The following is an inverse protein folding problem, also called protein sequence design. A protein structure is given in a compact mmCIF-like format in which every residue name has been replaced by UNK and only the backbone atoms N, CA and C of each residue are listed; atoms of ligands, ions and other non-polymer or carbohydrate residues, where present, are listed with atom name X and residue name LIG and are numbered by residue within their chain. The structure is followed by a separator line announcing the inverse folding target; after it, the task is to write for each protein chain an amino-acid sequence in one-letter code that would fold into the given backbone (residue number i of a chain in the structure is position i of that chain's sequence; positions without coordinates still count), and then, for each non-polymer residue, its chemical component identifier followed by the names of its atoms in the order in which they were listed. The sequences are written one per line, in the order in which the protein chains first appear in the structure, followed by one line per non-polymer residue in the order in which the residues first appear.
data_IF_045650065730
#
_entry.id   IF_045650065730
#
_cell.length_a   1.000
_cell.length_b   1.000
_cell.length_c   1.000
_cell.angle_alpha   90.00
_cell.angle_beta   90.00
_cell.angle_gamma   90.00
#
_symmetry.space_group_name_H-M   'P 1'
#
loop_
_entity.id
_entity.type
_entity.pdbx_description
1 polymer ?
#
# COMPACT_ATOMS: atom_id res chain seq x y z
N UNK A 1 -8.34 -7.19 -10.06
CA UNK A 1 -7.35 -5.73 -9.64
C UNK A 1 -7.43 -4.95 -11.11
N UNK A 2 -7.36 -3.99 -9.90
CA UNK A 2 -7.13 -2.53 -10.56
C UNK A 2 -5.93 -2.33 -11.19
N UNK A 3 -4.86 -2.68 -9.85
CA UNK A 3 -3.33 -2.70 -10.42
C UNK A 3 -2.89 -3.73 -11.07
N UNK A 4 -2.05 -3.40 -12.41
CA UNK A 4 -0.96 -4.67 -12.50
C UNK A 4 0.21 -3.96 -13.19
N UNK A 5 1.02 -4.55 -13.53
CA UNK A 5 2.99 -4.68 -13.95
C UNK A 5 2.68 -4.70 -15.45
N UNK A 6 2.64 -3.74 -16.05
CA UNK A 6 3.66 -3.80 -17.68
C UNK A 6 5.06 -4.04 -17.32
N UNK A 7 5.40 -5.45 -18.43
CA UNK A 7 6.72 -5.44 -18.57
C UNK A 7 7.17 -4.84 -19.74
N UNK A 8 6.38 -4.09 -20.37
CA UNK A 8 7.13 -2.87 -21.49
C UNK A 8 7.66 -1.61 -21.09
N UNK A 9 6.93 -1.20 -19.91
CA UNK A 9 7.08 0.19 -19.38
C UNK A 9 8.04 -0.48 -18.15
N UNK A 10 8.39 -1.84 -17.53
CA UNK A 10 8.35 -1.88 -16.80
C UNK A 10 7.69 -1.07 -15.48
N UNK A 11 6.80 -1.03 -15.31
CA UNK A 11 5.91 0.22 -13.92
C UNK A 11 4.41 -0.52 -13.60
N UNK A 12 4.62 -0.24 -12.71
CA UNK A 12 2.69 -0.65 -12.30
C UNK A 12 2.25 0.52 -12.96
N UNK A 13 0.71 -0.04 -13.56
CA UNK A 13 0.05 0.93 -13.88
C UNK A 13 -1.58 0.50 -13.19
N UNK A 14 -2.69 1.44 -13.41
CA UNK A 14 -4.02 1.44 -13.57
C UNK A 14 -4.57 0.73 -14.46
N UNK A 15 -5.17 -0.10 -14.79
CA UNK A 15 -6.43 -0.15 -15.48
C UNK A 15 -7.19 0.94 -16.31
N UNK A 16 -7.47 2.56 -15.23
CA UNK A 16 -8.07 3.19 -16.07
C UNK A 16 -7.32 3.97 -16.29
N UNK A 17 -5.77 4.15 -16.50
CA UNK A 17 -5.08 5.21 -17.34
C UNK A 17 -4.55 4.04 -18.56
N UNK A 18 -5.01 2.87 -18.76
CA UNK A 18 -5.13 2.41 -20.19
C UNK A 18 -6.53 2.47 -21.25
N UNK A 19 -6.15 3.03 -22.57
CA UNK A 19 -6.81 2.99 -23.38
C UNK A 19 -6.86 2.59 -24.69
N UNK A 20 -7.09 1.01 -24.79
CA UNK A 20 -6.61 0.55 -26.20
C UNK A 20 -7.27 0.83 -27.47
N UNK A 21 -8.14 1.44 -27.25
CA UNK A 21 -8.91 2.43 -28.65
C UNK A 21 -8.48 3.22 -28.98
N UNK A 22 -7.77 4.13 -28.68
CA UNK A 22 -7.35 4.90 -28.83
C UNK A 22 -5.39 5.22 -29.06
N UNK A 23 -5.08 4.17 -27.97
CA UNK A 23 -3.63 4.59 -28.23
C UNK A 23 -2.64 2.78 -28.89
N UNK A 24 -2.22 3.06 -29.47
CA UNK A 24 -1.44 2.00 -30.10
C UNK A 24 -0.35 1.22 -29.28
N UNK A 25 0.37 2.33 -28.38
CA UNK A 25 1.42 2.08 -27.05
C UNK A 25 0.43 1.01 -26.09
N UNK A 26 -0.38 1.62 -25.84
CA UNK A 26 -1.35 0.97 -25.00
C UNK A 26 -1.82 -0.69 -24.94
N UNK A 27 -1.99 -0.53 -26.80
CA UNK A 27 -2.44 -2.39 -27.40
C UNK A 27 -0.59 -3.23 -27.14
N UNK A 28 0.07 -2.50 -26.80
CA UNK A 28 1.22 -3.14 -26.40
C UNK A 28 1.57 -3.49 -25.58
N UNK A 29 1.41 -2.51 -24.48
CA UNK A 29 1.32 -2.79 -23.59
C UNK A 29 1.13 -3.67 -22.42
N UNK A 30 -0.73 -3.80 -23.03
CA UNK A 30 -1.89 -5.13 -22.65
C UNK A 30 -1.50 -6.44 -22.99
N UNK A 31 -0.16 -6.60 -24.42
CA UNK A 31 -0.41 -7.72 -24.62
C UNK A 31 0.67 -8.41 -23.45
N UNK A 32 1.67 -7.64 -22.89
CA UNK A 32 2.90 -8.31 -21.93
C UNK A 32 2.22 -7.78 -20.23
N UNK A 33 1.09 -7.56 -19.88
CA UNK A 33 0.59 -7.34 -18.21
C UNK A 33 0.79 -8.47 -17.53
N UNK A 34 1.81 -8.30 -15.98
CA UNK A 34 1.63 -9.54 -15.20
C UNK A 34 1.42 -8.88 -13.80
N UNK A 35 0.13 -9.80 -12.92
CA UNK A 35 0.08 -9.33 -11.97
C UNK A 35 0.98 -8.70 -11.02
N UNK A 36 1.09 -7.44 -10.17
CA UNK A 36 1.99 -7.15 -10.02
C UNK A 36 2.64 -7.72 -8.35
N UNK A 37 1.66 -8.42 -7.87
CA UNK A 37 2.22 -9.08 -6.31
C UNK A 37 2.98 -11.29 -6.95
N UNK A 38 1.87 -11.52 -7.85
CA UNK A 38 2.69 -12.85 -8.05
C UNK A 38 3.08 -13.35 -9.57
N UNK A 39 3.31 -11.68 -9.81
CA UNK A 39 3.68 -12.09 -11.35
C UNK A 39 3.55 -12.81 -12.34
N UNK A 40 2.22 -14.04 -12.09
CA UNK A 40 1.34 -14.39 -13.72
C UNK A 40 0.53 -13.74 -14.34
N UNK A 41 0.85 -13.97 -15.36
CA UNK A 41 -0.09 -13.05 -16.65
C UNK A 41 -1.16 -12.49 -16.22
N UNK A 42 -1.81 -11.59 -16.38
CA UNK A 42 -2.75 -10.89 -16.58
C UNK A 42 -4.05 -10.66 -18.17
N UNK A 43 -5.53 -10.63 -17.98
CA UNK A 43 -6.03 -9.94 -18.98
C UNK A 43 -6.51 -8.70 -18.52
N UNK A 44 -6.67 -7.71 -19.16
CA UNK A 44 -7.34 -6.71 -19.14
C UNK A 44 -8.44 -6.58 -19.92
N UNK A 45 -9.72 -6.08 -19.22
CA UNK A 45 -11.24 -5.79 -19.83
C UNK A 45 -11.10 -4.68 -19.22
N UNK A 46 -11.33 -3.96 -20.45
CA UNK A 46 -11.68 -2.93 -20.55
C UNK A 46 -13.24 -2.00 -20.59
N UNK A 47 -14.39 -2.90 -20.64
CA UNK A 47 -15.43 -3.08 -20.32
C UNK A 47 -16.07 -3.86 -19.15
N UNK A 48 -14.86 -3.04 -17.59
CA UNK A 48 -15.43 -3.41 -16.78
C UNK A 48 -16.70 -3.04 -16.23
N UNK A 49 -17.85 -2.22 -16.95
CA UNK A 49 -18.84 -1.96 -16.72
C UNK A 49 -18.42 -0.65 -15.25
N UNK A 50 -19.19 -0.74 -14.21
CA UNK A 50 -18.92 -0.01 -12.98
C UNK A 50 -17.93 -0.62 -11.92
N UNK A 51 -17.36 -1.77 -12.14
CA UNK A 51 -16.41 -2.26 -11.67
C UNK A 51 -15.05 -1.75 -11.31
N UNK A 52 -14.61 -1.03 -10.67
CA UNK A 52 -12.90 -0.37 -10.49
C UNK A 52 -12.15 -1.55 -10.56
N UNK A 53 -12.45 -3.04 -9.66
CA UNK A 53 -11.35 -4.02 -9.70
C UNK A 53 -11.40 -4.83 -10.57
N UNK A 54 -12.23 -4.52 -11.91
CA UNK A 54 -12.52 -5.13 -12.89
C UNK A 54 -11.73 -5.22 -14.12
N UNK A 55 -10.72 -4.34 -14.21
CA UNK A 55 -9.58 -4.18 -15.40
C UNK A 55 -8.74 -5.30 -15.30
N UNK A 56 -8.10 -6.30 -14.56
CA UNK A 56 -7.11 -7.26 -14.05
C UNK A 56 -7.83 -8.78 -13.87
N UNK A 57 -7.36 -9.37 -14.34
CA UNK A 57 -7.71 -10.52 -14.51
C UNK A 57 -6.56 -11.42 -14.30
N UNK A 58 -6.53 -12.78 -13.40
CA UNK A 58 -5.30 -13.64 -13.88
C UNK A 58 -5.83 -14.77 -15.15
N UNK A 59 -5.14 -14.83 -15.94
CA UNK A 59 -5.30 -15.31 -17.26
C UNK A 59 -5.71 -16.98 -17.26
N UNK A 60 -5.05 -17.53 -15.64
CA UNK A 60 -5.83 -19.02 -15.23
C UNK A 60 -6.13 -18.66 -14.64
N UNK A 61 -7.32 -18.02 -14.36
CA UNK A 61 -8.43 -18.15 -13.67
C UNK A 61 -8.24 -18.24 -11.97
N UNK A 62 -6.70 -17.76 -11.49
CA UNK A 62 -6.68 -17.98 -10.16
C UNK A 62 -7.31 -17.01 -9.12
N UNK A 63 -7.16 -17.02 -8.51
CA UNK A 63 -7.52 -15.49 -7.00
C UNK A 63 -7.42 -14.22 -7.42
N UNK A 64 -7.70 -13.43 -7.53
CA UNK A 64 -7.03 -11.68 -6.99
C UNK A 64 -6.21 -11.57 -5.79
N UNK A 65 -4.99 -11.60 -6.09
CA UNK A 65 -3.98 -11.42 -5.21
C UNK A 65 -4.07 -10.18 -4.03
N UNK A 66 -5.16 -8.91 -4.54
CA UNK A 66 -5.48 -8.16 -3.84
C UNK A 66 -6.88 -8.32 -3.10
N UNK A 67 -7.35 -9.49 -3.41
CA UNK A 67 -8.68 -9.63 -2.94
C UNK A 67 -8.43 -10.00 -1.71
N UNK A 68 -9.17 -9.71 -0.36
CA UNK A 68 -9.55 -10.44 1.02
C UNK A 68 -10.61 -10.23 1.21
N UNK A 69 -11.71 -11.31 1.93
CA UNK A 69 -12.95 -11.48 2.42
C UNK A 69 -13.45 -10.09 3.57
N UNK A 70 -12.27 -9.35 4.40
CA UNK A 70 -12.65 -8.86 5.37
C UNK A 70 -12.10 -7.20 4.78
N UNK A 71 -11.18 -7.06 3.41
CA UNK A 71 -11.26 -5.74 3.39
C UNK A 71 -12.43 -5.18 3.02
N UNK A 72 -12.79 -3.90 3.52
CA UNK A 72 -14.04 -3.06 2.27
C UNK A 72 -13.24 -2.84 0.84
N UNK A 73 -14.18 -2.25 -0.46
CA UNK A 73 -13.53 -1.63 -1.58
C UNK A 73 -12.65 -0.87 -1.64
N UNK A 74 -13.25 0.61 -0.47
CA UNK A 74 -12.31 1.38 -0.52
C UNK A 74 -10.81 1.16 0.82
N UNK A 75 -11.16 0.56 1.10
CA UNK A 75 -9.11 0.14 1.65
C UNK A 75 -8.56 -0.62 0.85
N UNK A 76 -9.28 -1.16 -0.14
CA UNK A 76 -8.78 -2.02 -0.79
C UNK A 76 -8.28 -0.88 -2.44
N UNK A 77 -8.80 -0.57 -2.62
CA UNK A 77 -8.65 1.08 -3.03
C UNK A 77 -7.71 1.75 -2.71
N UNK A 78 -7.15 1.72 -2.12
CA UNK A 78 -6.30 2.55 -1.30
C UNK A 78 -4.91 1.66 -1.20
N UNK A 79 -4.98 0.50 -1.11
CA UNK A 79 -4.02 -0.64 -0.83
C UNK A 79 -3.34 -0.62 -2.66
N UNK A 80 -4.11 -1.18 -3.38
CA UNK A 80 -3.27 -1.21 -4.97
C UNK A 80 -2.85 0.06 -5.35
N UNK A 81 -3.69 1.44 -4.78
CA UNK A 81 -3.08 2.63 -5.64
C UNK A 81 -1.68 2.80 -4.65
N UNK A 82 -1.40 2.61 -3.40
CA UNK A 82 -0.32 3.07 -2.71
C UNK A 82 0.64 2.05 -3.25
N UNK A 83 0.22 0.79 -3.56
CA UNK A 83 1.22 -0.41 -3.83
C UNK A 83 1.89 -0.30 -5.34
N UNK A 84 1.07 0.22 -6.36
CA UNK A 84 1.39 0.76 -7.30
C UNK A 84 2.30 1.89 -7.34
N UNK A 85 1.89 3.18 -6.38
CA UNK A 85 2.89 3.73 -6.69
C UNK A 85 4.17 3.57 -5.77
N UNK A 86 4.27 2.98 -4.78
CA UNK A 86 5.38 2.71 -4.14
C UNK A 86 6.59 1.53 -4.97
N UNK A 87 5.59 0.36 -5.40
CA UNK A 87 6.61 0.01 -6.65
C UNK A 87 7.20 0.84 -7.42
N UNK A 88 6.48 1.57 -7.94
CA UNK A 88 7.30 2.50 -9.22
C UNK A 88 8.66 3.34 -8.35
N UNK A 89 8.09 4.29 -7.37
CA UNK A 89 8.80 5.24 -6.85
C UNK A 89 10.34 4.58 -6.65
N UNK A 90 10.17 3.06 -5.58
CA UNK A 90 11.47 2.45 -4.89
C UNK A 90 11.84 2.21 -6.43
N UNK A 91 11.60 1.79 -7.56
CA UNK A 91 11.73 1.24 -8.77
C UNK A 91 12.84 2.40 -9.19
N UNK A 92 11.81 3.91 -9.52
CA UNK A 92 12.84 4.70 -10.18
C UNK A 92 14.53 5.74 -8.89
N UNK A 93 13.48 5.24 -7.79
CA UNK A 93 14.97 5.89 -6.65
C UNK A 93 15.87 4.22 -6.38
N UNK A 94 15.82 3.19 -6.46
CA UNK A 94 16.55 2.54 -6.49
C UNK A 94 16.58 0.68 -6.83
N UNK A 95 16.03 0.85 -8.37
CA UNK A 95 16.07 -0.10 -9.35
C UNK A 95 15.23 -1.29 -8.87
N UNK A 96 15.48 -2.33 -10.27
CA UNK A 96 15.03 -3.55 -9.55
C UNK A 96 16.26 -4.24 -9.11
N UNK A 97 15.68 -5.65 -8.53
CA UNK A 97 14.16 -6.27 -8.20
C UNK A 97 13.46 -5.36 -6.91
N UNK A 98 12.20 -5.06 -7.39
CA UNK A 98 11.32 -5.08 -6.38
C UNK A 98 10.46 -5.57 -6.14
N UNK A 99 10.75 -6.42 -4.73
CA UNK A 99 9.80 -7.34 -4.31
C UNK A 99 8.52 -7.05 -3.56
N UNK A 100 7.49 -6.84 -3.90
CA UNK A 100 6.36 -6.55 -3.54
C UNK A 100 5.13 -7.68 -3.11
N UNK A 101 4.82 -7.77 -1.52
CA UNK A 101 3.37 -8.56 -0.96
C UNK A 101 2.50 -7.24 -1.35
N UNK A 102 1.17 -8.13 -0.53
CA UNK A 102 0.36 -7.71 -0.13
C UNK A 102 -0.51 -8.56 1.08
N UNK A 103 -1.03 -8.20 2.20
CA UNK A 103 -1.55 -8.47 3.83
C UNK A 103 -0.43 -9.77 3.93
N UNK A 104 0.78 -8.89 4.22
CA UNK A 104 1.81 -10.23 4.86
C UNK A 104 2.37 -9.93 6.16
N UNK A 105 2.80 -11.03 6.37
CA UNK A 105 3.82 -10.90 7.72
C UNK A 105 5.27 -10.07 7.68
N UNK A 106 5.27 -9.28 8.65
CA UNK A 106 6.49 -8.85 9.32
C UNK A 106 6.45 -9.73 10.74
N UNK A 107 7.70 -9.88 11.13
CA UNK A 107 7.93 -10.73 11.89
C UNK A 107 7.97 -12.48 11.95
N UNK A 108 7.86 -13.07 13.28
CA UNK A 108 8.01 -14.27 13.20
C UNK A 108 6.71 -14.86 14.32
N UNK A 109 6.43 -15.97 14.39
CA UNK A 109 5.44 -16.47 16.02
C UNK A 109 5.98 -16.69 16.93
N UNK A 110 5.69 -15.93 17.93
CA UNK A 110 4.38 -15.56 18.43
C UNK A 110 4.25 -14.05 18.40
N UNK A 111 5.34 -13.08 17.94
CA UNK A 111 5.42 -12.04 17.72
C UNK A 111 5.42 -11.11 15.97
N UNK A 112 4.11 -11.17 15.58
CA UNK A 112 3.78 -10.88 14.31
C UNK A 112 3.29 -9.41 14.17
N UNK A 113 3.42 -8.93 12.98
CA UNK A 113 1.97 -7.84 12.40
C UNK A 113 1.58 -8.28 10.66
N UNK A 114 0.44 -8.00 10.41
CA UNK A 114 0.04 -8.26 9.16
C UNK A 114 0.28 -6.85 8.49
N UNK A 115 0.80 -6.33 7.94
CA UNK A 115 1.23 -4.95 7.38
C UNK A 115 0.40 -5.48 5.60
N UNK A 116 -0.52 -4.47 5.46
CA UNK A 116 -1.38 -3.98 4.05
C UNK A 116 -0.27 -4.54 2.47
N UNK A 117 0.60 -3.49 3.10
CA UNK A 117 1.90 -3.71 1.70
C UNK A 117 3.40 -4.01 2.38
N UNK A 118 3.82 -4.60 1.81
CA UNK A 118 5.75 -5.38 2.09
C UNK A 118 6.15 -5.23 1.01
N UNK A 119 7.57 -4.27 0.94
CA UNK A 119 8.49 -4.45 0.05
C UNK A 119 9.53 -5.18 0.63
N UNK A 120 9.82 -6.12 0.34
CA UNK A 120 11.45 -7.25 0.75
C UNK A 120 12.57 -6.85 0.40
N UNK A 121 12.48 -6.49 -1.21
CA UNK A 121 13.56 -5.86 -2.00
C UNK A 121 13.07 -4.34 -2.50
N UNK A 122 14.08 -3.51 -3.15
CA UNK A 122 15.74 -3.62 -2.26
C UNK A 122 15.98 -3.18 -0.83
N UNK A 123 15.02 -2.67 -0.28
CA UNK A 123 14.73 -2.14 1.19
C UNK A 123 13.39 -2.47 1.60
N UNK A 124 13.54 -2.96 2.62
CA UNK A 124 12.75 -3.80 3.68
C UNK A 124 11.76 -2.07 4.18
N UNK A 125 10.18 -2.22 3.62
CA UNK A 125 9.46 -1.08 3.62
C UNK A 125 8.13 -1.98 3.86
N UNK A 126 7.42 -1.24 4.98
CA UNK A 126 5.91 -1.76 5.67
C UNK A 126 5.46 -0.58 5.27
N UNK A 127 3.87 -1.37 4.57
CA UNK A 127 2.68 0.51 4.63
C UNK A 127 1.31 -0.24 5.49
N UNK A 128 1.21 0.14 6.20
CA UNK A 128 -0.33 0.42 6.83
C UNK A 128 -1.03 1.52 5.98
N UNK A 129 -2.21 0.85 5.71
CA UNK A 129 -3.37 1.96 5.35
C UNK A 129 -4.60 1.79 6.42
N UNK A 130 -4.83 2.97 6.51
CA UNK A 130 -5.67 3.07 7.90
C UNK A 130 -7.26 3.39 7.02
N UNK A 131 -7.97 2.67 6.92
CA UNK A 131 -9.54 2.84 6.43
C UNK A 131 -10.53 2.47 7.79
N UNK A 132 -11.27 2.73 8.23
CA UNK A 132 -12.42 2.96 9.66
C UNK A 132 -12.26 1.88 10.36
N UNK A 133 -10.75 1.78 10.94
CA UNK A 133 -9.92 1.08 11.49
C UNK A 133 -10.38 1.72 13.34
N UNK A 134 -11.07 1.20 14.59
CA UNK A 134 -11.24 1.56 15.59
C UNK A 134 -9.88 2.38 16.41
N UNK A 135 -8.66 1.07 16.63
CA UNK A 135 -7.87 1.88 16.89
C UNK A 135 -6.35 1.59 15.95
N UNK A 136 -5.17 2.26 16.10
CA UNK A 136 -4.03 2.06 15.26
C UNK A 136 -3.14 1.24 15.23
N UNK A 137 -3.09 1.28 16.86
CA UNK A 137 -1.93 0.02 17.25
C UNK A 137 -0.55 -0.12 17.34
N UNK A 138 -0.39 1.47 17.24
CA UNK A 138 0.55 1.87 16.47
C UNK A 138 2.56 1.46 17.24
N UNK A 139 1.97 1.55 18.53
CA UNK A 139 3.08 1.06 19.09
C UNK A 139 3.60 -0.55 18.96
N UNK A 140 2.74 -1.51 19.20
CA UNK A 140 3.05 -3.21 18.67
C UNK A 140 3.39 -3.04 17.00
N UNK A 141 3.01 -2.68 16.42
CA UNK A 141 3.24 -2.42 14.94
C UNK A 141 3.97 -1.81 14.65
N UNK A 142 4.77 -0.63 14.37
CA UNK A 142 6.12 -0.29 14.49
C UNK A 142 7.12 -0.86 15.31
N UNK A 143 7.09 -1.35 16.97
CA UNK A 143 8.03 -2.17 17.20
C UNK A 143 8.24 -3.16 16.65
N UNK A 144 7.21 -4.10 16.19
CA UNK A 144 7.38 -5.10 15.50
C UNK A 144 7.96 -5.27 14.11
N UNK A 145 7.45 -4.16 13.31
CA UNK A 145 7.90 -3.74 12.38
C UNK A 145 9.70 -3.34 12.39
N UNK A 146 10.33 -2.49 13.45
CA UNK A 146 11.37 -1.83 13.57
C UNK A 146 12.17 -3.43 13.73
N UNK A 147 12.11 -4.05 14.67
CA UNK A 147 12.85 -4.79 15.27
C UNK A 147 12.99 -6.33 14.13
N UNK A 148 12.17 -6.57 13.11
CA UNK A 148 12.79 -7.13 11.83
C UNK A 148 12.88 -6.30 10.67
N UNK A 149 13.90 -4.99 10.93
CA UNK A 149 14.15 -3.97 9.76
C UNK A 149 13.34 -3.53 9.18
N UNK A 150 11.93 -3.46 8.96
CA UNK A 150 11.01 -2.89 8.37
C UNK A 150 11.36 -1.41 8.71
N UNK A 151 11.12 -0.52 7.28
CA UNK A 151 10.66 0.89 7.77
C UNK A 151 9.20 1.07 7.34
N UNK A 152 8.68 2.13 7.67
CA UNK A 152 7.10 1.86 7.68
C UNK A 152 6.60 3.47 7.38
N UNK A 153 5.45 3.48 5.91
CA UNK A 153 4.94 4.72 5.91
C UNK A 153 3.62 3.83 6.14
N UNK A 154 2.82 4.97 6.89
CA UNK A 154 1.90 5.03 7.68
C UNK A 154 0.52 5.99 6.67
N UNK A 155 -0.10 5.45 5.77
CA UNK A 155 -0.95 5.99 5.04
C UNK A 155 -2.25 6.17 5.45
N UNK A 156 -3.13 7.00 5.14
CA UNK A 156 -4.43 7.46 5.59
C UNK A 156 -5.29 7.85 4.92
N UNK A 157 -6.71 6.81 4.49
CA UNK A 157 -7.74 7.34 3.74
C UNK A 157 -8.48 8.70 4.06
N UNK A 158 -9.15 9.52 3.50
CA UNK A 158 -9.53 10.89 4.22
C UNK A 158 -10.82 10.47 4.13
N UNK A 159 -11.81 9.39 3.89
CA UNK A 159 -12.79 9.03 4.49
C UNK A 159 -12.99 7.77 5.99
N UNK A 160 -11.27 8.02 6.36
CA UNK A 160 -11.28 7.34 7.46
C UNK A 160 -12.10 7.49 8.75
N UNK A 161 -12.22 6.45 9.75
CA UNK A 161 -12.57 7.09 11.27
C UNK A 161 -11.96 8.17 11.66
N UNK A 162 -10.71 8.44 11.76
CA UNK A 162 -9.94 9.22 12.23
C UNK A 162 -9.91 10.33 11.22
N UNK A 163 -9.96 11.49 11.20
CA UNK A 163 -9.06 12.79 11.36
C UNK A 163 -7.67 13.09 10.81
N UNK A 164 -7.34 12.55 9.29
CA UNK A 164 -6.20 12.29 9.18
C UNK A 164 -4.93 13.48 10.01
N UNK A 165 -5.43 14.86 9.80
CA UNK A 165 -4.89 16.07 10.45
C UNK A 165 -4.98 15.86 11.98
N UNK A 166 -6.10 14.97 12.74
CA UNK A 166 -5.96 14.78 13.72
C UNK A 166 -4.88 14.04 14.01
N UNK A 167 -4.49 12.98 13.57
CA UNK A 167 -3.40 11.72 14.31
C UNK A 167 -2.31 11.87 14.03
N UNK A 168 -2.19 13.06 12.85
CA UNK A 168 -0.34 13.93 12.83
C UNK A 168 -0.52 14.34 13.58
N UNK A 169 -1.33 15.69 14.04
CA UNK A 169 -1.27 16.77 15.13
C UNK A 169 -0.90 15.71 16.24
N UNK A 170 -1.36 14.62 16.76
CA UNK A 170 -0.79 13.25 17.70
C UNK A 170 -0.18 13.27 17.95
N UNK A 171 0.76 12.54 16.33
CA UNK A 171 1.82 11.72 16.34
C UNK A 171 3.00 13.08 15.97
N UNK A 172 3.15 14.17 16.03
CA UNK A 172 3.92 15.49 16.34
C UNK A 172 3.97 15.53 17.63
N UNK A 173 3.37 14.88 18.59
CA UNK A 173 3.67 15.35 20.24
C UNK A 173 5.08 13.99 20.84
N UNK A 174 5.48 13.32 19.24
CA UNK A 174 6.50 12.37 19.52
C UNK A 174 7.67 12.21 18.62
N UNK A 175 6.91 13.09 17.69
CA UNK A 175 8.02 12.96 16.25
C UNK A 175 7.38 14.03 15.53
N UNK A 176 8.19 14.84 14.50
CA UNK A 176 8.23 15.57 13.74
C UNK A 176 7.35 15.16 11.94
N UNK A 177 7.32 14.11 12.19
CA UNK A 177 7.35 13.30 10.76
C UNK A 177 5.77 13.38 10.73
N UNK A 178 5.56 13.37 8.95
CA UNK A 178 4.13 13.42 8.37
C UNK A 178 3.78 12.27 7.50
N UNK A 179 2.29 11.52 8.34
CA UNK A 179 2.07 10.87 7.59
C UNK A 179 1.46 10.91 6.26
N UNK A 180 1.08 9.89 5.35
CA UNK A 180 1.03 9.89 3.80
C UNK A 180 -0.81 9.39 3.78
N UNK A 181 -0.96 10.34 3.27
CA UNK A 181 -2.28 10.59 2.32
C UNK A 181 -2.90 10.48 1.43
N UNK A 182 -3.98 9.16 1.26
CA UNK A 182 -4.28 8.85 -0.64
C UNK A 182 -5.80 10.01 -0.97
N UNK A 183 -5.59 9.69 -2.33
CA UNK A 183 -6.26 10.78 -2.73
C UNK A 183 -7.56 9.78 -3.40
N UNK A 184 -8.89 10.08 -3.12
CA UNK A 184 -9.45 9.18 -3.46
C UNK A 184 -10.24 9.67 -4.81
N UNK A 185 -9.92 11.02 -4.99
CA UNK A 185 -10.37 11.54 -6.70
C UNK A 185 -9.29 11.56 -7.29
N UNK A 186 -8.07 11.44 -7.09
CA UNK A 186 -6.96 11.47 -8.41
C UNK A 186 -6.39 10.28 -8.41
N UNK A 187 -6.43 9.09 -7.34
CA UNK A 187 -5.65 7.87 -7.24
C UNK A 187 -4.30 7.93 -6.99
N UNK A 188 -3.94 9.00 -6.51
CA UNK A 188 -2.41 9.28 -5.81
C UNK A 188 -2.54 9.10 -4.54
N UNK A 189 -1.41 8.74 -4.03
CA UNK A 189 -0.83 8.57 -2.69
C UNK A 189 0.88 9.50 -2.39
N UNK A 190 0.08 10.68 -1.61
CA UNK A 190 1.21 11.45 -0.91
C UNK A 190 2.01 10.43 0.18
N UNK A 191 3.29 9.63 0.24
CA UNK A 191 3.61 9.37 1.35
C UNK A 191 4.39 9.45 2.51
N UNK A 192 4.30 10.75 2.52
CA UNK A 192 4.78 11.18 3.99
C UNK A 192 5.94 11.06 4.16
N UNK A 193 6.51 11.16 5.33
CA UNK A 193 7.86 10.30 6.04
C UNK A 193 7.96 9.44 5.87
N UNK A 194 9.35 8.26 5.85
CA UNK A 194 9.27 7.63 6.50
C UNK A 194 9.60 7.13 8.03
N UNK A 195 9.05 5.82 8.41
CA UNK A 195 9.18 5.89 9.89
C UNK A 195 10.21 4.95 10.08
N UNK A 196 10.93 4.73 11.12
CA UNK A 196 12.46 4.19 11.12
C UNK A 196 12.58 4.32 13.12
N UNK A 197 13.14 3.38 13.31
CA UNK A 197 13.46 3.04 14.69
C UNK A 197 14.31 4.43 15.31
N UNK A 198 15.34 5.02 14.34
CA UNK A 198 16.08 6.35 14.77
C UNK A 198 14.97 7.57 14.85
N UNK A 199 14.09 7.98 14.01
CA UNK A 199 13.19 8.82 13.96
C UNK A 199 12.48 8.72 15.10
N UNK A 200 11.83 7.58 15.92
CA UNK A 200 10.69 7.71 16.28
C UNK A 200 11.19 6.87 17.90
N UNK A 201 11.28 7.67 18.87
CA UNK A 201 11.62 6.69 20.27
C UNK A 201 9.96 6.52 20.62
N UNK A 202 9.96 4.77 20.25
CA UNK A 202 8.45 4.30 20.31
C UNK A 202 8.35 4.25 22.23
N UNK A 203 9.73 4.38 22.70
CA UNK A 203 9.28 4.44 24.45
C UNK A 203 8.54 5.56 24.76
N UNK A 204 8.84 6.74 24.26
CA UNK A 204 7.81 7.52 24.19
C UNK A 204 6.11 7.97 23.82
N UNK A 205 5.68 6.63 23.47
CA UNK A 205 4.55 6.13 23.13
C UNK A 205 4.19 5.60 23.86
N UNK A 206 3.66 6.12 25.32
CA UNK A 206 3.13 5.75 26.38
C UNK A 206 1.73 6.56 26.31
N UNK A 207 0.98 5.86 27.14
CA UNK A 207 -0.63 6.46 27.15
C UNK A 207 -1.08 7.73 27.59
N UNK A 208 -0.19 8.37 28.30
CA UNK A 208 -0.16 9.18 28.64
C UNK A 208 -0.29 10.68 27.01
N UNK A 209 0.62 10.73 26.66
CA UNK A 209 0.90 11.87 25.43
C UNK A 209 0.19 11.50 24.16
N UNK A 210 -0.37 10.39 24.09
CA UNK A 210 -1.17 9.96 22.76
C UNK A 210 -2.56 9.01 23.70
N UNK A 211 -3.27 9.41 22.46
CA UNK A 211 -4.65 8.87 22.71
C UNK A 211 -5.09 7.45 22.72
N UNK A 212 -5.57 6.44 23.35
CA UNK A 212 -5.54 5.01 23.46
C UNK A 212 -5.82 4.66 21.53
N UNK A 213 -6.74 5.03 21.19
CA UNK A 213 -6.65 4.87 19.62
C UNK A 213 -5.62 4.57 18.91
N UNK A 214 -4.66 5.59 19.26
CA UNK A 214 -2.83 5.19 18.35
C UNK A 214 -2.06 4.80 19.41
N UNK A 215 -2.01 4.50 20.31
CA UNK A 215 -1.14 3.45 20.96
C UNK A 215 -1.51 1.88 21.14
N UNK A 216 -2.96 1.94 21.43
CA UNK A 216 -3.55 0.23 21.40
C UNK A 216 -4.33 0.01 20.28
#
# INVERSE_FOLDING_TARGET
MLVAKSNTLQQAVLGTELHPETCETDRQLIGDIRCLICGKPVKYNHDRGNDLFGCFRHADGSSDCFASDGSSKEHRLAVEVTAKDLYNHIQEVAGPPVEIDVEKWVGERPSFVITDIRISRPLKIAVEVYYMINALGLHRRLETMFDNDYRAYLIFHPGGRHSVDRVERHIHKITSLQVGRFDRATFDVAFGDLFTKERIDLSNLNEERLPRYIVR
#
